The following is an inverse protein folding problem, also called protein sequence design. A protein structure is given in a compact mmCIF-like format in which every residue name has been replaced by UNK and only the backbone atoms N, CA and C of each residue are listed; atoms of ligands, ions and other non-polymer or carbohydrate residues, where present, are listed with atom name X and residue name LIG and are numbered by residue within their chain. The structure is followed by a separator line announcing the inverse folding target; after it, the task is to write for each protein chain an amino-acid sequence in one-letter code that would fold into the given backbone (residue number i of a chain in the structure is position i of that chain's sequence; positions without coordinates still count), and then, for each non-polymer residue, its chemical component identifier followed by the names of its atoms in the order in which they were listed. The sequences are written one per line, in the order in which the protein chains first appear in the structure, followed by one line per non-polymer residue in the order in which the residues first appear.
data_IF_945358394659
#
_entry.id   IF_945358394659
#
_cell.length_a   1.000
_cell.length_b   1.000
_cell.length_c   1.000
_cell.angle_alpha   90.00
_cell.angle_beta   90.00
_cell.angle_gamma   90.00
#
_symmetry.space_group_name_H-M   'P 1'
#
loop_
_entity.id
_entity.type
_entity.pdbx_description
1 polymer ?
#
# COMPACT_ATOMS: atom_id res chain seq x y z
N UNK A 1 35.67 -15.10 -69.62
CA UNK A 1 34.60 -14.09 -69.01
C UNK A 1 34.71 -13.38 -67.92
N UNK A 2 35.10 -11.96 -68.04
CA UNK A 2 35.63 -10.83 -67.22
C UNK A 2 34.43 -10.30 -66.11
N UNK A 3 34.49 -10.56 -65.05
CA UNK A 3 33.25 -10.33 -64.23
C UNK A 3 33.97 -8.98 -63.73
N UNK A 4 32.83 -7.92 -64.07
CA UNK A 4 33.56 -7.02 -63.47
C UNK A 4 32.72 -5.77 -62.34
N UNK A 5 33.00 -6.36 -61.18
CA UNK A 5 32.89 -5.69 -60.09
C UNK A 5 32.38 -4.26 -60.34
N UNK A 6 31.20 -3.29 -60.06
CA UNK A 6 31.41 -2.46 -59.70
C UNK A 6 30.88 -2.06 -58.52
N UNK A 7 31.95 -1.16 -57.91
CA UNK A 7 32.15 -0.89 -56.28
C UNK A 7 31.44 0.11 -55.87
N UNK A 8 30.09 -0.33 -55.19
CA UNK A 8 28.81 0.29 -55.25
C UNK A 8 30.08 1.59 -53.78
N UNK A 9 29.60 2.93 -53.79
CA UNK A 9 30.06 3.90 -53.56
C UNK A 9 29.61 3.70 -51.88
N UNK A 10 30.30 2.90 -50.93
CA UNK A 10 29.69 3.31 -49.59
C UNK A 10 30.00 5.04 -49.30
N UNK A 11 29.03 5.64 -48.94
CA UNK A 11 29.18 6.73 -48.68
C UNK A 11 29.34 6.32 -46.75
N UNK A 12 30.77 7.06 -46.47
CA UNK A 12 30.82 7.00 -45.18
C UNK A 12 30.13 7.86 -44.06
N UNK A 13 29.61 7.77 -43.05
CA UNK A 13 28.80 8.68 -42.29
C UNK A 13 30.04 9.12 -41.58
N UNK A 14 30.35 10.71 -41.40
CA UNK A 14 31.11 11.71 -40.55
C UNK A 14 30.93 11.73 -38.92
N UNK A 15 31.89 11.64 -38.21
CA UNK A 15 32.15 12.06 -36.65
C UNK A 15 30.96 13.37 -36.69
N UNK A 16 30.78 14.07 -37.38
CA UNK A 16 30.48 15.58 -36.80
C UNK A 16 28.92 14.96 -37.26
N UNK A 17 28.17 14.31 -38.15
CA UNK A 17 27.00 13.78 -38.51
C UNK A 17 26.46 13.37 -37.68
N UNK A 18 27.02 12.00 -36.97
CA UNK A 18 27.15 11.75 -35.80
C UNK A 18 26.56 12.22 -34.23
N UNK A 19 27.64 13.49 -34.24
CA UNK A 19 27.95 14.22 -33.07
C UNK A 19 26.67 15.10 -32.73
N UNK A 20 25.73 15.36 -34.47
CA UNK A 20 24.61 15.68 -34.18
C UNK A 20 23.26 15.52 -34.00
N UNK A 21 23.39 13.88 -34.41
CA UNK A 21 21.95 13.35 -34.28
C UNK A 21 22.19 13.13 -32.73
N UNK A 22 22.95 12.77 -32.27
CA UNK A 22 23.18 12.56 -30.76
C UNK A 22 22.97 13.65 -30.11
N UNK A 23 22.94 14.82 -29.80
CA UNK A 23 23.16 16.03 -29.71
C UNK A 23 21.83 16.86 -29.64
N UNK A 24 20.93 15.94 -31.10
CA UNK A 24 19.41 15.89 -31.12
C UNK A 24 18.81 15.31 -30.07
N UNK A 25 19.04 14.17 -29.88
CA UNK A 25 18.70 12.93 -29.20
C UNK A 25 18.36 13.40 -27.69
N UNK A 26 19.73 13.92 -27.54
CA UNK A 26 19.77 14.03 -25.98
C UNK A 26 18.98 15.33 -25.80
N UNK A 27 19.04 16.54 -26.46
CA UNK A 27 18.04 17.94 -26.11
C UNK A 27 16.31 16.81 -26.40
N UNK A 28 15.86 16.45 -26.89
CA UNK A 28 14.54 15.97 -26.87
C UNK A 28 14.58 15.15 -25.76
N UNK A 29 15.47 14.31 -25.40
CA UNK A 29 14.85 13.34 -24.45
C UNK A 29 14.91 13.97 -23.13
N UNK A 30 15.86 15.00 -22.79
CA UNK A 30 15.84 15.90 -21.49
C UNK A 30 14.18 16.49 -21.51
N UNK A 31 13.92 16.81 -22.36
CA UNK A 31 12.56 17.39 -22.59
C UNK A 31 11.48 16.72 -21.98
N UNK A 32 11.52 15.30 -22.67
CA UNK A 32 10.63 14.03 -22.43
C UNK A 32 10.94 13.65 -21.31
N UNK A 33 11.99 12.79 -20.54
CA UNK A 33 11.92 12.27 -19.37
C UNK A 33 11.19 12.59 -18.05
N UNK A 34 11.39 14.43 -17.68
CA UNK A 34 10.49 14.58 -16.49
C UNK A 34 8.39 14.90 -16.95
N UNK A 35 8.67 14.61 -17.87
CA UNK A 35 7.30 14.62 -18.47
C UNK A 35 6.56 12.95 -18.32
N UNK A 36 7.48 12.07 -18.83
CA UNK A 36 7.54 10.93 -18.51
C UNK A 36 7.21 10.11 -16.79
N UNK A 37 8.27 10.74 -16.23
CA UNK A 37 8.16 10.44 -14.96
C UNK A 37 7.47 10.70 -14.42
N UNK A 38 6.25 12.13 -14.81
CA UNK A 38 5.29 12.84 -14.25
C UNK A 38 4.01 12.19 -14.31
N UNK A 39 4.10 11.35 -16.24
CA UNK A 39 3.07 10.61 -15.95
C UNK A 39 3.11 9.58 -16.04
N UNK A 40 4.35 8.80 -15.33
CA UNK A 40 4.04 7.24 -15.04
C UNK A 40 3.69 7.41 -13.27
N UNK A 41 4.14 8.05 -12.95
CA UNK A 41 3.58 8.61 -11.04
C UNK A 41 2.16 8.40 -11.39
N UNK A 42 1.49 9.65 -11.74
CA UNK A 42 0.29 9.68 -11.91
C UNK A 42 -0.48 7.91 -12.25
N UNK A 43 0.13 7.52 -13.17
CA UNK A 43 -0.60 6.20 -13.47
C UNK A 43 -0.50 5.42 -12.15
N UNK A 44 0.45 5.34 -11.91
CA UNK A 44 0.87 4.56 -10.14
C UNK A 44 -0.51 4.81 -9.15
N UNK A 45 -0.26 6.25 -9.30
CA UNK A 45 -1.51 7.32 -8.20
C UNK A 45 -2.86 6.33 -8.23
N UNK A 46 -2.93 6.68 -9.91
CA UNK A 46 -4.53 6.02 -10.14
C UNK A 46 -5.07 4.43 -9.83
N UNK A 47 -3.66 3.24 -9.97
CA UNK A 47 -4.22 2.35 -9.86
C UNK A 47 -3.76 2.11 -8.41
N UNK A 48 -2.88 2.84 -7.23
CA UNK A 48 -3.09 2.50 -5.86
C UNK A 48 -4.41 3.10 -5.24
N UNK A 49 -5.35 4.42 -5.74
CA UNK A 49 -6.80 4.67 -5.86
C UNK A 49 -7.65 3.69 -5.72
N UNK A 50 -7.68 3.27 -7.32
CA UNK A 50 -8.62 1.72 -7.59
C UNK A 50 -8.40 0.32 -6.47
N UNK A 51 -6.46 0.34 -6.49
CA UNK A 51 -6.77 -0.49 -5.49
C UNK A 51 -7.45 -1.06 -3.89
N UNK A 52 -7.08 0.19 -3.99
CA UNK A 52 -7.48 0.62 -1.94
C UNK A 52 -9.29 0.57 -2.18
N UNK A 53 -9.57 1.26 -3.49
CA UNK A 53 -10.96 1.12 -3.68
C UNK A 53 -11.62 -0.49 -3.59
N UNK A 54 -11.03 -1.37 -4.32
CA UNK A 54 -11.15 -2.76 -4.44
C UNK A 54 -11.19 -3.33 -3.01
N UNK A 55 -10.61 -2.73 -1.99
CA UNK A 55 -10.52 -3.61 -0.76
C UNK A 55 -11.06 -3.33 -0.14
N UNK A 56 -11.31 -1.40 -0.03
CA UNK A 56 -13.03 -0.84 0.63
C UNK A 56 -13.71 -1.72 0.03
N UNK A 57 -14.39 -1.80 -0.95
CA UNK A 57 -15.48 -2.37 -1.54
C UNK A 57 -15.75 -4.01 -1.20
N UNK A 58 -14.40 -4.62 -1.02
CA UNK A 58 -14.66 -5.92 -0.25
C UNK A 58 -14.74 -5.80 0.75
N UNK A 59 -14.26 -4.89 1.96
CA UNK A 59 -14.81 -5.10 3.52
C UNK A 59 -15.92 -4.64 3.24
N UNK A 60 -16.81 -3.91 2.62
CA UNK A 60 -18.23 -3.83 2.35
C UNK A 60 -18.64 -4.83 2.45
N UNK A 61 -18.62 -5.36 1.42
CA UNK A 61 -19.40 -6.98 1.07
C UNK A 61 -18.88 -8.10 2.24
N UNK A 62 -17.82 -8.08 2.81
CA UNK A 62 -17.46 -8.67 4.26
C UNK A 62 -18.63 -8.04 5.39
N UNK A 63 -18.60 -6.63 5.30
CA UNK A 63 -20.13 -6.70 6.29
C UNK A 63 -21.02 -6.71 6.32
N UNK A 64 -21.40 -6.79 5.11
CA UNK A 64 -22.91 -7.47 4.60
C UNK A 64 -23.30 -8.50 5.02
N UNK A 65 -22.47 -9.75 4.98
CA UNK A 65 -22.60 -11.06 5.09
C UNK A 65 -22.16 -11.39 6.81
N UNK A 66 -21.59 -10.28 7.19
CA UNK A 66 -20.98 -10.61 8.46
C UNK A 66 -22.00 -10.05 9.64
N UNK A 67 -23.37 -9.71 9.41
CA UNK A 67 -23.97 -9.08 10.43
C UNK A 67 -23.81 -7.13 10.70
N UNK A 68 -23.04 -6.92 9.71
CA UNK A 68 -22.75 -5.70 9.47
C UNK A 68 -21.69 -5.02 10.53
N UNK A 69 -21.04 -6.44 11.11
CA UNK A 69 -19.55 -6.18 11.59
C UNK A 69 -18.53 -5.90 10.78
N UNK A 70 -17.71 -4.91 10.93
CA UNK A 70 -16.07 -4.89 10.20
C UNK A 70 -15.16 -5.80 10.67
N UNK A 71 -14.56 -6.03 9.27
CA UNK A 71 -13.37 -7.06 10.17
C UNK A 71 -12.28 -6.10 10.85
N UNK A 72 -11.34 -7.12 11.50
CA UNK A 72 -10.46 -6.45 12.45
C UNK A 72 -9.19 -6.25 12.02
N UNK A 73 -8.68 -4.78 12.35
CA UNK A 73 -8.17 -4.25 11.56
C UNK A 73 -6.32 -5.20 11.37
N UNK A 74 -6.35 -6.26 12.01
CA UNK A 74 -5.05 -7.05 12.03
C UNK A 74 -4.37 -6.38 13.15
N UNK A 75 -3.83 -7.72 13.87
CA UNK A 75 -3.30 -7.28 15.00
C UNK A 75 -2.22 -8.40 14.66
N UNK A 76 -0.59 -7.89 14.48
CA UNK A 76 0.59 -8.77 14.79
C UNK A 76 0.82 -10.54 15.88
N UNK A 77 0.01 -10.17 17.08
CA UNK A 77 -0.06 -11.31 18.01
C UNK A 77 -0.62 -12.07 18.27
N UNK A 78 -2.16 -11.47 17.43
CA UNK A 78 -3.67 -12.45 17.58
C UNK A 78 -4.20 -13.12 16.29
N UNK A 79 -4.03 -13.27 15.38
CA UNK A 79 -4.38 -13.78 13.99
C UNK A 79 -5.75 -14.56 14.63
N UNK A 80 -6.74 -13.26 14.36
CA UNK A 80 -7.94 -14.19 14.36
C UNK A 80 -8.89 -14.40 13.13
N UNK A 81 -10.08 -15.46 13.42
CA UNK A 81 -10.35 -16.04 11.92
C UNK A 81 -11.30 -14.25 10.87
N UNK A 82 -11.54 -13.62 11.79
CA UNK A 82 -12.28 -12.07 10.92
C UNK A 82 -10.75 -10.57 10.76
N UNK A 83 -9.88 -10.98 11.46
CA UNK A 83 -8.84 -10.19 10.63
C UNK A 83 -8.78 -10.23 9.31
N UNK A 84 -8.33 -8.51 8.90
CA UNK A 84 -8.65 -8.50 7.21
C UNK A 84 -7.16 -9.35 6.37
N UNK A 85 -6.19 -9.01 7.40
CA UNK A 85 -4.75 -9.85 6.70
C UNK A 85 -4.39 -10.39 7.57
N UNK A 86 -3.40 -11.23 7.65
CA UNK A 86 -3.04 -12.13 8.90
C UNK A 86 -1.52 -12.33 8.95
N UNK A 87 -1.43 -11.93 10.27
CA UNK A 87 0.52 -12.12 11.06
C UNK A 87 1.12 -10.45 10.42
N UNK A 88 2.51 -10.60 9.95
CA UNK A 88 3.02 -9.46 9.62
C UNK A 88 3.98 -9.25 10.97
N UNK A 89 5.53 -8.60 10.49
CA UNK A 89 6.20 -8.53 11.09
C UNK A 89 6.16 -8.04 12.27
N UNK A 90 6.56 -8.23 13.60
CA UNK A 90 6.49 -7.66 15.18
C UNK A 90 7.36 -6.09 14.78
N UNK A 91 8.08 -6.86 14.15
CA UNK A 91 9.23 -5.13 14.79
C UNK A 91 10.16 -4.93 13.14
N UNK A 92 9.57 -5.14 11.76
CA UNK A 92 9.93 -5.10 10.34
C UNK A 92 10.70 -4.03 10.35
N UNK A 93 12.48 -4.04 10.06
CA UNK A 93 13.45 -4.32 9.30
C UNK A 93 13.77 -2.19 8.33
N UNK A 94 13.82 -1.66 9.31
CA UNK A 94 14.93 -0.35 8.82
C UNK A 94 16.15 -0.68 8.03
N UNK A 95 17.25 -1.99 8.71
CA UNK A 95 18.15 -1.30 8.19
C UNK A 95 19.01 -3.10 7.98
N UNK A 96 18.03 -3.97 7.42
CA UNK A 96 18.67 -5.17 6.68
C UNK A 96 17.79 -5.67 5.66
N UNK A 97 18.71 -5.29 4.71
CA UNK A 97 18.42 -5.20 3.39
C UNK A 97 18.57 -7.19 3.18
N UNK A 98 19.37 -7.77 4.11
CA UNK A 98 19.88 -9.10 3.74
C UNK A 98 18.89 -10.18 4.30
N UNK A 99 17.66 -9.35 5.31
CA UNK A 99 16.35 -10.06 5.49
C UNK A 99 15.26 -9.22 4.71
N UNK A 100 15.62 -8.92 3.54
CA UNK A 100 14.61 -8.47 2.10
C UNK A 100 15.05 -9.16 0.86
N UNK A 101 15.79 -9.48 0.65
CA UNK A 101 16.88 -10.31 -0.58
C UNK A 101 15.59 -11.51 -0.53
N UNK A 102 15.06 -12.20 0.29
CA UNK A 102 14.73 -13.35 1.27
C UNK A 102 13.39 -12.91 1.74
N UNK A 103 12.26 -12.92 0.75
CA UNK A 103 10.69 -13.24 1.16
C UNK A 103 10.37 -14.40 2.31
N UNK A 104 11.16 -14.18 3.61
CA UNK A 104 11.00 -14.55 4.76
C UNK A 104 9.46 -14.32 4.81
N UNK A 105 9.09 -15.49 4.96
CA UNK A 105 7.62 -16.48 5.98
C UNK A 105 7.36 -15.50 6.83
N UNK A 106 8.65 -14.78 7.30
CA UNK A 106 8.21 -13.85 8.78
C UNK A 106 8.19 -12.51 8.91
N UNK A 107 8.18 -11.99 7.44
CA UNK A 107 8.32 -10.77 7.19
C UNK A 107 7.41 -10.17 6.66
N UNK A 108 5.74 -11.03 5.77
CA UNK A 108 5.21 -9.90 5.09
C UNK A 108 4.09 -10.42 5.93
N UNK A 109 2.94 -9.99 5.57
CA UNK A 109 1.26 -10.12 5.80
C UNK A 109 0.86 -10.72 4.60
N UNK A 110 0.00 -11.94 5.49
CA UNK A 110 -0.48 -12.60 4.52
C UNK A 110 -2.24 -12.42 4.18
N UNK A 111 -2.66 -11.63 2.99
CA UNK A 111 -3.60 -10.92 2.16
C UNK A 111 -4.72 -12.38 2.19
N UNK A 112 -3.84 -13.39 1.58
CA UNK A 112 -5.04 -14.49 1.24
C UNK A 112 -5.21 -15.36 2.37
N UNK A 113 -5.00 -15.35 3.58
CA UNK A 113 -5.16 -15.80 4.80
C UNK A 113 -6.43 -14.89 5.44
N UNK A 114 -6.65 -13.68 5.37
CA UNK A 114 -7.54 -12.43 5.68
C UNK A 114 -8.84 -13.01 5.33
N UNK A 115 -9.97 -12.49 6.21
CA UNK A 115 -11.35 -12.66 6.32
C UNK A 115 -11.53 -12.06 5.06
N UNK A 116 -11.06 -10.72 4.39
CA UNK A 116 -12.10 -9.86 3.17
C UNK A 116 -10.84 -10.58 2.27
N UNK A 117 -10.16 -11.28 2.30
CA UNK A 117 -9.63 -11.94 0.79
C UNK A 117 -10.70 -12.30 -0.15
N UNK A 118 -11.45 -13.12 0.22
CA UNK A 118 -12.80 -13.40 -0.85
C UNK A 118 -12.98 -12.68 -1.58
N UNK A 119 -13.91 -11.50 -0.85
CA UNK A 119 -14.51 -10.42 -0.78
C UNK A 119 -13.91 -9.78 -2.30
N UNK A 120 -12.10 -9.59 -2.00
CA UNK A 120 -11.51 -8.56 -2.63
C UNK A 120 -11.02 -9.43 -4.29
N UNK A 121 -11.32 -10.78 -4.08
CA UNK A 121 -10.09 -11.56 -5.44
C UNK A 121 -11.08 -12.64 -5.97
N UNK A 122 -12.40 -12.95 -5.42
CA UNK A 122 -12.89 -14.13 -5.73
C UNK A 122 -12.58 -15.20 -5.66
N UNK A 123 -11.04 -15.56 -4.77
CA UNK A 123 -11.12 -16.97 -3.96
C UNK A 123 -10.93 -17.23 -2.75
N UNK A 124 -10.72 -18.72 -3.02
CA UNK A 124 -11.57 -18.58 -1.21
C UNK A 124 -9.55 -18.65 -0.33
N UNK A 125 -10.13 -18.65 1.21
CA UNK A 125 -9.26 -18.25 1.91
C UNK A 125 -7.86 -19.23 1.87
N UNK A 126 -6.67 -19.35 2.04
CA UNK A 126 -5.55 -20.21 2.02
C UNK A 126 -4.95 -19.80 3.12
N UNK A 127 -5.46 -21.16 4.19
CA UNK A 127 -5.28 -21.24 5.31
C UNK A 127 -4.82 -22.82 5.47
N UNK A 128 -3.71 -22.98 5.87
CA UNK A 128 -3.31 -24.36 6.80
C UNK A 128 -3.56 -24.21 8.15
N UNK A 129 -4.75 -24.90 8.55
CA UNK A 129 -5.26 -24.72 9.52
C UNK A 129 -6.01 -23.66 10.33
N UNK A 130 -5.11 -23.22 11.45
CA UNK A 130 -5.61 -21.93 11.85
C UNK A 130 -3.98 -20.81 11.59
N UNK A 131 -3.48 -21.17 10.41
CA UNK A 131 -2.19 -20.13 10.46
C UNK A 131 -2.59 -20.40 8.72
N UNK A 132 -1.84 -18.53 8.20
CA UNK A 132 -1.33 -18.85 6.63
C UNK A 132 -0.44 -19.52 6.05
N UNK A 133 -0.55 -20.45 4.71
CA UNK A 133 0.52 -21.27 4.41
C UNK A 133 1.98 -19.91 3.90
N UNK A 134 2.72 -20.15 5.15
CA UNK A 134 3.43 -19.18 4.80
C UNK A 134 4.56 -19.38 3.75
N UNK A 135 4.68 -20.65 2.65
CA UNK A 135 5.12 -20.75 1.80
C UNK A 135 4.79 -20.51 1.08
N UNK A 136 3.41 -19.99 0.49
CA UNK A 136 2.97 -19.20 -0.17
C UNK A 136 3.88 -18.13 -0.38
N UNK A 137 4.60 -17.67 -1.83
CA UNK A 137 4.81 -16.19 -2.38
C UNK A 137 4.24 -15.73 -3.23
N UNK A 138 2.63 -15.95 -3.30
CA UNK A 138 1.76 -14.81 -4.22
C UNK A 138 2.04 -13.33 -3.64
N UNK A 139 1.93 -12.93 -4.62
CA UNK A 139 1.76 -11.44 -4.11
C UNK A 139 0.45 -10.65 -5.27
N UNK A 140 -0.61 -10.44 -3.91
CA UNK A 140 -2.04 -9.49 -4.82
C UNK A 140 -1.42 -8.36 -5.14
N UNK A 141 -1.26 -7.78 -6.14
CA UNK A 141 -1.06 -6.52 -6.29
C UNK A 141 -2.34 -5.12 -5.63
N UNK A 142 -3.62 -5.80 -5.72
CA UNK A 142 -5.27 -5.20 -5.08
C UNK A 142 -4.26 -5.08 -3.71
N UNK A 143 -3.64 -5.48 -2.96
CA UNK A 143 -3.12 -5.22 -1.84
C UNK A 143 -2.22 -4.16 -1.70
N UNK A 144 -1.31 -3.85 -2.30
CA UNK A 144 -0.23 -2.61 -2.34
C UNK A 144 -0.34 -1.60 -3.08
N UNK A 145 0.69 -0.76 -2.96
CA UNK A 145 1.13 0.52 -3.85
C UNK A 145 1.96 0.02 -4.82
N UNK A 146 1.31 0.44 -6.24
CA UNK A 146 2.63 0.07 -7.07
C UNK A 146 3.74 0.91 -6.55
N UNK A 147 3.76 2.13 -6.12
CA UNK A 147 4.80 2.97 -6.03
C UNK A 147 6.43 2.41 -4.61
N UNK A 148 5.91 1.48 -3.98
CA UNK A 148 6.19 0.80 -3.01
C UNK A 148 7.53 0.03 -3.45
N UNK A 149 7.71 -0.05 -4.27
CA UNK A 149 8.82 -0.78 -4.95
C UNK A 149 8.85 -2.26 -4.53
N UNK A 150 10.19 -2.88 -4.48
CA UNK A 150 11.07 -3.85 -3.69
C UNK A 150 10.44 -4.40 -2.84
N UNK A 151 10.43 -3.51 -1.01
CA UNK A 151 9.98 -3.66 -0.35
C UNK A 151 8.65 -3.57 -0.22
N UNK A 152 7.78 -2.93 -0.89
CA UNK A 152 6.19 -3.44 -0.49
C UNK A 152 5.61 -4.42 -1.35
N UNK A 153 6.92 -5.21 -2.39
CA UNK A 153 6.73 -6.40 -2.61
C UNK A 153 7.09 -7.55 -1.78
N UNK A 154 8.09 -7.29 -0.69
CA UNK A 154 8.23 -8.14 0.12
C UNK A 154 7.06 -7.87 1.59
N UNK A 155 7.14 -7.10 1.52
CA UNK A 155 5.84 -6.83 2.68
C UNK A 155 4.31 -7.08 2.28
N UNK A 156 4.02 -7.31 0.86
CA UNK A 156 2.53 -7.82 0.53
C UNK A 156 1.50 -6.82 0.40
N UNK A 157 1.47 -6.71 2.04
CA UNK A 157 0.08 -5.44 1.59
C UNK A 157 0.96 -4.06 2.17
N UNK A 158 0.26 -3.33 1.96
CA UNK A 158 1.10 -1.44 2.10
C UNK A 158 -0.36 -0.96 2.78
N UNK A 159 -1.69 -1.54 2.15
CA UNK A 159 -2.77 -0.53 3.20
C UNK A 159 -2.54 -0.65 4.78
N UNK A 160 -2.95 -0.18 5.55
CA UNK A 160 -3.27 -0.68 6.57
C UNK A 160 -4.83 -0.01 7.18
N UNK A 161 -5.05 -0.70 8.21
CA UNK A 161 -6.79 -0.42 8.89
C UNK A 161 -7.02 0.41 9.70
N UNK A 162 -7.68 1.51 9.92
CA UNK A 162 -7.24 1.74 11.33
C UNK A 162 -7.07 1.35 12.63
N UNK A 163 -6.67 1.81 13.51
CA UNK A 163 -6.50 0.40 14.52
C UNK A 163 -7.86 0.95 15.58
N UNK A 164 -8.25 2.03 15.30
CA UNK A 164 -9.89 2.30 16.23
C UNK A 164 -11.11 0.97 15.95
N UNK A 165 -10.42 0.14 14.88
CA UNK A 165 -11.29 -0.90 14.57
C UNK A 165 -11.31 -2.17 15.37
N UNK A 166 -10.09 -1.96 16.66
CA UNK A 166 -9.45 -2.99 17.14
C UNK A 166 -9.86 -2.38 19.04
N UNK A 167 -11.14 -1.60 18.72
CA UNK A 167 -10.94 -0.85 20.17
C UNK A 167 -10.04 -0.69 21.12
N UNK A 168 -8.90 0.22 20.46
CA UNK A 168 -7.24 0.21 21.10
C UNK A 168 -6.68 -0.41 22.35
N UNK A 169 -7.56 -1.72 22.72
CA UNK A 169 -7.18 -2.30 23.93
C UNK A 169 -7.74 -3.90 24.15
N UNK A 170 -8.32 -4.19 23.47
CA UNK A 170 -8.79 -5.59 23.36
C UNK A 170 -9.41 -6.30 22.63
N UNK A 171 -9.96 -6.55 21.10
CA UNK A 171 -10.35 -6.81 19.94
C UNK A 171 -11.71 -7.43 20.29
N UNK A 172 -12.67 -6.96 20.31
CA UNK A 172 -14.19 -7.13 20.69
C UNK A 172 -14.57 -7.91 19.43
N UNK A 173 -15.03 -9.24 19.72
CA UNK A 173 -15.61 -10.38 18.84
C UNK A 173 -17.11 -10.33 19.28
N UNK A 174 -17.90 -9.81 18.34
CA UNK A 174 -17.68 -9.46 17.37
C UNK A 174 -17.24 -8.05 16.53
N UNK A 175 -16.56 -8.07 15.56
CA UNK A 175 -15.84 -6.60 15.42
C UNK A 175 -16.72 -5.21 15.02
N UNK A 176 -16.35 -4.52 15.32
CA UNK A 176 -17.52 -3.43 15.55
C UNK A 176 -18.47 -3.09 14.54
N UNK A 177 -20.05 -2.73 14.91
CA UNK A 177 -21.18 -2.39 14.01
C UNK A 177 -20.64 -1.56 13.18
N UNK A 178 -20.96 -1.66 11.75
CA UNK A 178 -20.81 -0.44 10.84
C UNK A 178 -21.66 0.73 11.02
N UNK A 179 -23.47 -0.10 11.50
CA UNK A 179 -23.72 1.00 12.07
C UNK A 179 -23.83 2.09 13.13
N UNK A 180 -22.73 1.99 14.24
CA UNK A 180 -22.08 2.69 15.04
C UNK A 180 -21.21 3.78 14.44
N UNK A 181 -20.60 3.39 13.50
CA UNK A 181 -19.55 4.60 12.86
C UNK A 181 -20.00 5.60 12.59
N UNK A 182 -19.79 7.16 12.92
CA UNK A 182 -20.71 8.38 13.07
C UNK A 182 -20.13 8.97 11.59
N UNK A 183 -20.23 9.40 10.48
CA UNK A 183 -19.67 10.28 9.51
C UNK A 183 -19.01 9.39 8.86
N UNK A 184 -19.24 8.54 8.02
CA UNK A 184 -17.93 7.30 7.43
C UNK A 184 -17.55 8.10 6.37
N UNK A 185 -18.56 9.20 5.71
CA UNK A 185 -17.24 9.94 4.89
C UNK A 185 -16.21 10.53 5.43
N UNK A 186 -16.17 11.34 6.31
CA UNK A 186 -15.12 10.98 7.21
C UNK A 186 -14.01 10.72 7.60
N UNK A 187 -14.22 9.19 7.99
CA UNK A 187 -13.70 8.82 8.66
C UNK A 187 -12.05 7.71 7.44
N UNK A 188 -11.28 7.90 8.40
CA UNK A 188 -10.26 6.68 7.66
C UNK A 188 -10.24 5.62 7.90
N UNK A 189 -10.90 4.80 6.69
CA UNK A 189 -10.62 3.13 7.06
C UNK A 189 -9.30 2.22 6.58
N UNK A 190 -8.92 3.15 5.64
CA UNK A 190 -7.90 2.65 4.81
C UNK A 190 -6.73 3.51 4.64
N UNK A 191 -5.68 3.80 4.93
CA UNK A 191 -4.64 4.63 4.71
C UNK A 191 -3.32 3.65 4.19
N UNK A 192 -2.50 4.21 2.95
CA UNK A 192 -1.19 3.74 2.27
C UNK A 192 -0.19 3.83 3.41
N UNK A 193 0.70 3.51 3.75
CA UNK A 193 1.79 3.56 4.36
C UNK A 193 2.87 2.93 3.71
N UNK A 194 4.31 3.62 4.44
CA UNK A 194 5.02 3.28 4.05
C UNK A 194 5.85 2.12 4.53
N UNK A 195 6.40 1.00 3.85
CA UNK A 195 6.71 -0.25 4.04
C UNK A 195 7.43 -0.59 4.89
N UNK A 196 8.69 0.63 5.04
CA UNK A 196 9.96 0.64 5.79
C UNK A 196 9.81 0.89 7.41
N UNK A 197 8.01 1.47 7.57
CA UNK A 197 7.52 1.96 8.81
C UNK A 197 6.08 0.98 9.49
N UNK A 198 5.98 0.19 8.39
CA UNK A 198 4.87 -0.55 8.68
C UNK A 198 4.89 -1.74 9.62
N UNK A 199 4.40 -1.84 10.16
CA UNK A 199 4.38 -2.88 11.54
C UNK A 199 3.79 -3.91 11.54
N UNK A 200 2.36 -3.49 12.18
CA UNK A 200 1.00 -4.12 11.71
C UNK A 200 0.24 -4.00 10.81
N UNK A 201 -0.92 -4.48 10.04
CA UNK A 201 -1.66 -3.90 9.25
C UNK A 201 -2.68 -3.06 9.57
N UNK A 202 -2.66 -2.35 10.95
CA UNK A 202 -3.17 -1.26 11.20
C UNK A 202 -2.81 0.05 11.43
N UNK A 203 -3.11 1.17 11.31
CA UNK A 203 -2.83 2.35 11.94
C UNK A 203 -3.11 3.26 12.91
N UNK A 204 -2.07 3.49 13.67
CA UNK A 204 -2.83 4.60 14.92
C UNK A 204 -2.34 5.72 14.05
N UNK A 205 -3.29 7.05 14.48
CA UNK A 205 -2.94 8.45 13.92
C UNK A 205 -1.34 8.91 14.05
N UNK A 206 -1.00 8.74 15.40
CA UNK A 206 0.28 9.01 15.86
C UNK A 206 1.44 7.78 15.09
N UNK A 207 1.22 6.92 14.05
CA UNK A 207 2.09 6.45 13.40
C UNK A 207 1.46 4.58 13.36
N UNK A 208 2.79 3.47 12.74
CA UNK A 208 2.37 2.13 12.98
C UNK A 208 2.21 1.66 14.09
N UNK A 209 1.26 1.21 14.50
CA UNK A 209 0.41 1.07 15.39
C UNK A 209 0.82 0.08 17.02
N UNK A 210 0.19 0.73 18.03
CA UNK A 210 0.54 0.61 19.56
C UNK A 210 1.08 -0.61 20.11
N UNK A 211 2.56 -0.94 21.06
CA UNK A 211 2.91 -1.59 21.34
C UNK A 211 4.24 -1.24 21.80
N UNK A 212 4.59 -1.25 23.34
CA UNK A 212 5.69 -0.43 23.86
C UNK A 212 6.94 -1.23 23.93
N UNK A 213 7.38 -1.70 22.67
CA UNK A 213 8.16 -2.26 22.00
C UNK A 213 9.38 -0.92 21.50
N UNK A 214 10.64 -1.11 21.43
CA UNK A 214 11.54 -0.35 20.94
C UNK A 214 12.10 -0.06 19.85
N UNK A 215 10.82 -0.50 19.20
CA UNK A 215 11.14 -0.30 17.59
C UNK A 215 11.17 1.36 17.18
N UNK A 216 11.89 1.71 16.58
CA UNK A 216 11.69 3.25 16.03
C UNK A 216 10.53 3.54 15.85
N UNK A 217 9.07 4.38 16.30
CA UNK A 217 8.10 4.67 15.44
C UNK A 217 8.54 5.83 14.67
N UNK A 218 7.98 5.57 13.55
CA UNK A 218 7.95 6.09 12.07
C UNK A 218 7.83 7.67 12.25
N UNK A 219 8.96 8.31 12.75
CA UNK A 219 9.09 9.76 12.89
C UNK A 219 9.56 10.48 11.74
N UNK A 220 8.76 11.39 11.87
CA UNK A 220 8.62 12.63 10.49
C UNK A 220 7.80 12.06 9.22
N UNK A 221 8.18 12.35 8.48
CA UNK A 221 7.66 12.26 6.22
C UNK A 221 7.12 10.76 6.24
N UNK A 222 8.14 9.75 6.97
CA UNK A 222 8.20 8.25 6.35
C UNK A 222 6.87 7.66 6.90
N UNK A 223 5.70 8.14 7.50
CA UNK A 223 4.44 7.53 7.86
C UNK A 223 3.72 6.86 6.83
N UNK A 224 3.53 7.21 5.28
CA UNK A 224 2.99 7.07 4.43
C UNK A 224 3.81 7.52 3.13
N UNK A 225 3.44 6.44 2.20
CA UNK A 225 3.89 6.05 0.49
C UNK A 225 3.11 7.39 -0.46
N UNK A 226 4.04 8.75 -0.34
CA UNK A 226 3.17 9.58 -1.54
C UNK A 226 3.38 9.14 -2.89
N UNK A 227 2.50 9.88 -3.34
CA UNK A 227 2.32 10.22 -4.78
C UNK A 227 2.22 11.44 -5.08
N UNK A 228 3.21 11.93 -5.49
CA UNK A 228 3.19 13.16 -5.85
C UNK A 228 3.14 14.38 -5.08
N UNK A 229 1.86 14.81 -4.62
CA UNK A 229 1.76 15.87 -3.73
C UNK A 229 0.73 15.26 -2.93
N UNK A 230 0.71 13.49 -2.45
CA UNK A 230 -0.62 13.25 -1.54
C UNK A 230 -0.62 11.64 -1.18
N UNK A 231 -1.51 11.73 -0.47
CA UNK A 231 -1.34 9.99 0.05
C UNK A 231 -3.01 9.60 -0.33
N UNK A 232 -2.87 8.62 -0.97
CA UNK A 232 -3.96 8.09 -0.87
C UNK A 232 -4.75 6.98 0.39
N UNK A 233 -6.31 7.48 0.34
CA UNK A 233 -6.61 6.94 1.47
C UNK A 233 -8.51 6.14 1.12
N UNK A 234 -8.75 5.13 2.07
CA UNK A 234 -10.37 4.99 1.48
C UNK A 234 -11.04 4.97 2.92
N UNK A 235 -12.38 5.26 2.38
CA UNK A 235 -13.11 5.99 3.51
C UNK A 235 -14.59 4.97 4.19
N UNK A 236 -14.64 5.36 5.29
CA UNK A 236 -15.93 3.89 5.62
C UNK A 236 -16.98 4.17 5.05
N UNK A 237 -17.25 5.09 4.22
CA UNK A 237 -18.42 4.69 3.39
C UNK A 237 -18.10 4.12 1.71
N UNK A 238 -16.68 3.55 1.84
CA UNK A 238 -16.38 3.30 0.38
C UNK A 238 -15.72 4.14 -0.71
N UNK A 239 -15.80 5.29 -0.25
CA UNK A 239 -14.41 5.95 -1.26
C UNK A 239 -13.36 5.92 -1.05
N UNK A 240 -12.71 6.39 -2.36
CA UNK A 240 -11.32 6.87 -1.89
C UNK A 240 -10.55 7.96 -2.77
N UNK A 241 -9.89 8.50 -2.35
CA UNK A 241 -9.46 9.49 -2.47
C UNK A 241 -8.30 10.14 -2.12
N UNK A 242 -7.59 10.90 -2.84
CA UNK A 242 -5.75 11.30 -2.51
C UNK A 242 -6.02 12.67 -1.72
N UNK A 243 -5.38 12.44 -0.41
CA UNK A 243 -5.21 13.73 0.77
C UNK A 243 -3.99 14.45 0.19
N UNK A 244 -3.92 15.94 0.38
CA UNK A 244 -2.59 16.33 0.65
C UNK A 244 -1.61 16.18 1.78
N UNK A 245 -0.17 15.91 1.52
CA UNK A 245 0.61 15.58 2.44
C UNK A 245 0.44 16.44 4.13
N UNK A 246 0.38 18.04 3.56
CA UNK A 246 0.20 18.65 4.87
C UNK A 246 -1.10 18.79 5.49
N UNK A 247 -2.08 18.13 4.90
CA UNK A 247 -3.58 18.40 5.52
C UNK A 247 -3.41 17.00 6.50
N UNK A 248 -2.99 16.43 5.97
CA UNK A 248 -2.65 14.87 6.71
C UNK A 248 -2.02 14.76 8.07
N UNK A 249 -0.98 15.38 7.85
CA UNK A 249 0.15 15.63 9.02
C UNK A 249 -0.68 16.79 9.72
N UNK A 250 -1.26 17.57 9.49
CA UNK A 250 -2.20 18.42 10.22
C UNK A 250 -3.51 18.07 11.01
N UNK A 251 -3.88 16.78 10.44
CA UNK A 251 -4.98 15.93 11.10
C UNK A 251 -4.41 15.56 11.75
N UNK A 252 -3.38 14.67 11.67
CA UNK A 252 -2.27 13.92 12.99
C UNK A 252 -1.95 14.94 14.31
N UNK A 253 -1.62 15.73 13.97
CA UNK A 253 -1.21 16.73 15.01
C UNK A 253 -2.19 17.14 15.41
N UNK A 254 -3.54 17.31 15.24
CA UNK A 254 -4.33 17.76 15.86
C UNK A 254 -5.40 16.75 16.31
N UNK A 255 -5.64 17.23 18.11
CA UNK A 255 -6.41 16.32 18.55
C UNK A 255 -8.29 15.77 17.89
N UNK A 256 -8.38 17.39 17.59
CA UNK A 256 -9.69 17.86 17.40
C UNK A 256 -10.17 16.96 15.89
N UNK A 257 -8.79 16.97 15.28
CA UNK A 257 -9.16 16.32 14.09
C UNK A 257 -9.01 14.84 13.49
N UNK A 258 -8.21 13.90 14.67
CA UNK A 258 -8.00 12.98 15.15
C UNK A 258 -9.11 12.67 15.20
N UNK A 259 -10.03 12.89 16.01
CA UNK A 259 -11.33 12.47 16.62
C UNK A 259 -12.39 12.37 15.19
N UNK A 260 -11.70 13.82 15.28
CA UNK A 260 -12.91 13.77 13.57
C UNK A 260 -12.83 12.50 12.34
N UNK A 261 -11.54 12.52 12.39
CA UNK A 261 -10.73 11.67 10.92
C UNK A 261 -10.80 9.96 11.39
N UNK A 262 -10.05 9.56 12.54
CA UNK A 262 -9.62 8.62 12.80
C UNK A 262 -10.81 7.70 13.68
N UNK A 263 -11.71 8.47 14.54
CA UNK A 263 -12.41 7.62 15.89
C UNK A 263 -13.53 7.21 15.45
N UNK A 264 -13.92 6.29 15.12
CA UNK A 264 -15.29 5.93 14.25
C UNK A 264 -16.57 6.29 15.58
N UNK A 265 -16.31 6.52 16.63
CA UNK A 265 -17.57 6.77 17.24
C UNK A 265 -17.93 8.49 17.72
N UNK A 266 -17.16 8.95 16.97
CA UNK A 266 -17.25 10.22 17.02
C UNK A 266 -17.73 10.98 16.15
N UNK A 267 -17.81 12.52 16.31
CA UNK A 267 -18.52 13.41 15.33
C UNK A 267 -17.09 14.57 14.70
#
# INVERSE_FOLDING_TARGET
MKLSFTKLRTSGFTLIELLVVIAIIAILASLLLPALASAKESGRSIKCLSNMRQVALGIYNYKDENDDHLPFAGSTDRNWHEDWVWGGPGDAVRDRRKNWAKYDRNVAFHAEAGSVFPYVTGQPILRKGRNPDTRNKTIYGVYRCPSTGEIGRALRVNFSMTSFLNGQTGGVNPGINFSAVKNPVDKFLLLNEDPHSMRNASFHPGGTAFGGGQGISAVGEKLHVMHKNGINAAYFDGHAASIKHDMLMKIQKSPHLIRKHFDPFNN
#
